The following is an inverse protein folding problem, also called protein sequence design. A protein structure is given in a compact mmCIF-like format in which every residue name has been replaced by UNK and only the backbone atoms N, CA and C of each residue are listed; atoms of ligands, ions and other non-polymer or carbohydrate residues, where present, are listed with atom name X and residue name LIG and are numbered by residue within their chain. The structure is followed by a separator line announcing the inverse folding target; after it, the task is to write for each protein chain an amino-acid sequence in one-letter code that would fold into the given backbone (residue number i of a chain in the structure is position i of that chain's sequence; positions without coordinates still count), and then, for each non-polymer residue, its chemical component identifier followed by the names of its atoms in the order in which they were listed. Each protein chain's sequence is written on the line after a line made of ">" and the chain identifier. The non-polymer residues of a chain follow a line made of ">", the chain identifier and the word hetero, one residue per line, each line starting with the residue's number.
data_IF_875102238294
#
_entry.id   IF_875102238294
#
_cell.length_a   1.000
_cell.length_b   1.000
_cell.length_c   1.000
_cell.angle_alpha   90.00
_cell.angle_beta   90.00
_cell.angle_gamma   90.00
#
_symmetry.space_group_name_H-M   'P 1'
#
loop_
_entity.id
_entity.type
_entity.pdbx_description
1 polymer ?
#
# COMPACT_ATOMS: atom_id res chain seq x y z
N UNK A 1 -20.62 -25.41 22.70
CA UNK A 1 -19.06 -24.74 23.28
C UNK A 1 -17.96 -24.96 21.94
N UNK A 2 -17.82 -23.88 21.53
CA UNK A 2 -17.11 -24.46 20.04
C UNK A 2 -15.38 -24.20 20.88
N UNK A 3 -14.73 -25.62 20.79
CA UNK A 3 -13.56 -25.66 21.32
C UNK A 3 -12.54 -24.81 20.57
N UNK A 4 -11.77 -24.19 20.85
CA UNK A 4 -11.13 -23.03 20.04
C UNK A 4 -9.35 -24.03 19.94
N UNK A 5 -9.81 -23.95 18.33
CA UNK A 5 -8.48 -24.44 18.41
C UNK A 5 -7.15 -24.60 18.60
N UNK A 6 -6.51 -24.79 19.33
CA UNK A 6 -5.09 -24.33 19.83
C UNK A 6 -4.19 -24.37 18.59
N UNK A 7 -3.72 -23.44 18.10
CA UNK A 7 -3.06 -23.04 16.39
C UNK A 7 -1.79 -23.41 17.24
N UNK A 8 -0.86 -24.39 16.77
CA UNK A 8 0.70 -24.22 17.57
C UNK A 8 1.30 -24.27 16.33
N UNK A 9 2.67 -23.61 16.03
CA UNK A 9 3.45 -22.95 15.00
C UNK A 9 5.20 -22.64 15.70
N UNK A 10 6.22 -23.19 14.46
CA UNK A 10 7.25 -23.21 15.19
C UNK A 10 7.93 -21.80 14.90
N UNK A 11 9.10 -21.80 15.59
CA UNK A 11 9.98 -20.50 15.97
C UNK A 11 10.61 -20.35 14.23
N UNK A 12 10.68 -21.42 13.79
CA UNK A 12 11.21 -21.24 12.11
C UNK A 12 10.11 -20.61 10.90
N UNK A 13 8.51 -21.29 11.18
CA UNK A 13 7.35 -21.43 10.91
C UNK A 13 7.58 -19.77 10.88
N UNK A 14 7.42 -18.90 12.03
CA UNK A 14 7.02 -17.25 12.25
C UNK A 14 8.21 -16.51 11.23
N UNK A 15 9.08 -16.97 11.94
CA UNK A 15 10.48 -16.91 10.70
C UNK A 15 10.63 -16.51 9.72
N UNK A 16 9.80 -17.87 9.14
CA UNK A 16 9.95 -17.61 7.53
C UNK A 16 8.93 -16.84 7.13
N UNK A 17 7.59 -16.82 8.19
CA UNK A 17 6.42 -16.30 7.17
C UNK A 17 6.72 -14.64 7.31
N UNK A 18 7.57 -14.35 8.31
CA UNK A 18 7.35 -12.58 8.38
C UNK A 18 8.76 -12.31 7.38
N UNK A 19 9.84 -13.17 6.46
CA UNK A 19 10.92 -13.13 6.08
C UNK A 19 11.01 -13.13 4.02
N UNK A 20 10.51 -14.58 3.74
CA UNK A 20 10.17 -15.06 2.87
C UNK A 20 8.92 -14.42 2.09
N UNK A 21 9.51 -14.88 0.29
CA UNK A 21 8.33 -13.86 -0.45
C UNK A 21 8.65 -11.74 -0.64
N UNK A 22 7.72 -11.31 0.36
CA UNK A 22 7.49 -9.92 0.57
C UNK A 22 7.73 -9.77 2.17
N UNK A 23 9.04 -9.36 2.66
CA UNK A 23 9.46 -9.62 3.92
C UNK A 23 8.24 -8.40 5.16
N UNK A 24 7.52 -8.72 6.12
CA UNK A 24 7.12 -7.84 6.79
C UNK A 24 5.43 -8.25 6.45
N UNK A 25 4.68 -6.97 7.07
CA UNK A 25 3.02 -7.48 7.20
C UNK A 25 1.71 -6.49 6.05
N UNK A 26 2.61 -5.48 5.73
CA UNK A 26 2.00 -4.17 5.37
C UNK A 26 2.59 -3.78 4.01
N UNK A 27 2.21 -3.45 3.14
CA UNK A 27 2.74 -2.33 1.69
C UNK A 27 1.83 -1.21 1.83
N UNK A 28 2.16 -0.83 0.65
CA UNK A 28 1.54 0.56 0.26
C UNK A 28 1.80 0.08 -1.53
N UNK A 29 0.22 0.41 -2.08
CA UNK A 29 0.51 0.75 -3.42
C UNK A 29 -0.03 1.88 -3.81
N UNK A 30 0.34 2.04 -5.46
CA UNK A 30 -0.66 2.73 -5.87
C UNK A 30 -2.08 2.69 -6.58
N UNK A 31 -2.92 3.52 -6.04
CA UNK A 31 -4.26 3.35 -6.55
C UNK A 31 -4.40 3.48 -7.94
N UNK A 32 -3.76 4.41 -8.49
CA UNK A 32 -3.63 4.50 -10.22
C UNK A 32 -2.96 4.30 -10.70
N UNK A 33 -2.88 3.71 -12.32
CA UNK A 33 -1.25 3.42 -12.96
C UNK A 33 -0.17 4.06 -13.18
N UNK A 34 0.53 3.65 -12.92
CA UNK A 34 2.21 4.78 -12.50
C UNK A 34 2.93 3.98 -13.60
N UNK A 35 2.27 3.57 -14.51
CA UNK A 35 3.58 3.14 -16.03
C UNK A 35 3.77 3.37 -16.76
N UNK A 36 2.95 4.45 -17.18
CA UNK A 36 3.51 5.35 -18.35
C UNK A 36 4.22 6.96 -18.17
N UNK A 37 4.76 7.96 -18.91
CA UNK A 37 5.11 9.07 -19.29
C UNK A 37 4.33 9.66 -18.86
N UNK A 38 2.84 9.50 -19.09
CA UNK A 38 1.75 10.28 -19.32
C UNK A 38 1.17 10.22 -17.92
N UNK A 39 1.14 8.42 -17.12
CA UNK A 39 0.78 8.76 -15.98
C UNK A 39 1.55 9.62 -14.80
N UNK A 40 2.65 9.38 -14.71
CA UNK A 40 3.44 10.16 -13.64
C UNK A 40 3.65 11.62 -13.97
N UNK A 41 3.42 11.62 -15.31
CA UNK A 41 2.81 13.32 -15.38
C UNK A 41 1.52 13.50 -14.60
N UNK A 42 0.73 13.02 -14.49
CA UNK A 42 -0.55 13.47 -13.77
C UNK A 42 -0.58 12.76 -12.90
N UNK A 43 -0.11 12.34 -11.94
CA UNK A 43 0.50 12.00 -10.74
C UNK A 43 1.25 12.71 -10.15
N UNK A 44 2.29 13.31 -10.72
CA UNK A 44 3.35 14.50 -10.00
C UNK A 44 3.05 15.41 -11.05
N UNK A 45 4.41 16.47 -10.76
CA UNK A 45 4.53 17.56 -11.83
C UNK A 45 4.17 17.17 -12.95
N UNK A 46 3.68 18.00 -13.99
CA UNK A 46 2.99 19.11 -13.42
C UNK A 46 1.15 19.01 -13.34
N UNK A 47 0.68 17.50 -13.06
CA UNK A 47 -0.77 17.21 -13.29
C UNK A 47 -1.47 17.23 -12.04
N UNK A 48 -0.02 17.10 -10.79
CA UNK A 48 -0.58 17.24 -9.53
C UNK A 48 -1.37 18.75 -8.74
N UNK A 49 -0.70 19.55 -9.92
CA UNK A 49 -1.18 20.96 -9.69
C UNK A 49 -2.32 21.36 -9.27
N UNK A 50 -3.45 21.29 -10.41
CA UNK A 50 -4.38 21.07 -10.94
C UNK A 50 -5.87 20.64 -9.68
N UNK A 51 -5.47 19.63 -8.60
CA UNK A 51 -5.85 19.04 -7.61
C UNK A 51 -5.54 20.13 -6.79
N UNK A 52 -4.35 20.62 -6.10
CA UNK A 52 -3.88 21.83 -5.46
C UNK A 52 -4.49 23.03 -5.47
N UNK A 53 -4.46 23.11 -6.46
CA UNK A 53 -5.08 24.49 -6.91
C UNK A 53 -6.55 24.82 -6.39
N UNK A 54 -7.35 23.29 -6.75
CA UNK A 54 -8.59 23.50 -6.23
C UNK A 54 -8.83 23.48 -4.99
N UNK A 55 -8.02 22.47 -4.32
CA UNK A 55 -8.14 22.32 -2.79
C UNK A 55 -7.81 23.86 -2.35
N UNK A 56 -6.63 24.35 -2.70
CA UNK A 56 -6.90 25.74 -1.88
C UNK A 56 -7.72 26.97 -2.46
N UNK A 57 -8.51 26.88 -3.50
CA UNK A 57 -9.02 27.52 -3.86
C UNK A 57 -10.70 27.38 -2.95
N UNK A 58 -11.13 26.11 -2.79
CA UNK A 58 -11.27 25.65 -2.03
C UNK A 58 -11.48 24.56 -1.25
N UNK A 59 -11.43 25.05 0.31
CA UNK A 59 -10.90 23.77 1.11
C UNK A 59 -12.69 23.59 1.94
N UNK A 60 -13.11 22.35 1.17
CA UNK A 60 -13.95 21.97 1.83
C UNK A 60 -14.29 21.39 3.22
#
# INVERSE_FOLDING_TARGET
>A
MTEKANIQYSEQEALDFHALGRPGKIEIVASKPMATQRDLSLAYSPGVAVPVLAIAANQD
#
